data_IF_190821648727
#
_entry.id   IF_190821648727
#
_cell.length_a   1.000
_cell.length_b   1.000
_cell.length_c   1.000
_cell.angle_alpha   90.00
_cell.angle_beta   90.00
_cell.angle_gamma   90.00
#
_symmetry.space_group_name_H-M   'P 1'
#
loop_
_entity.id
_entity.type
_entity.pdbx_description
1 polymer ?
#
# COMPACT_ATOMS: atom_id res chain seq x y z
N UNK A 1 23.75 8.81 19.73
CA UNK A 1 22.90 9.14 18.86
C UNK A 1 21.47 8.50 19.09
N UNK A 2 20.42 8.91 19.38
CA UNK A 2 19.26 8.63 18.64
C UNK A 2 18.78 8.17 18.01
N UNK A 3 18.02 6.42 17.51
CA UNK A 3 17.75 6.88 15.99
C UNK A 3 16.87 7.51 15.80
N UNK A 4 16.08 8.19 14.47
CA UNK A 4 15.21 8.39 13.97
C UNK A 4 13.98 8.06 14.54
N UNK A 5 13.71 6.30 14.55
CA UNK A 5 12.47 5.46 15.10
C UNK A 5 12.13 5.82 16.50
N UNK A 6 13.52 5.88 17.35
CA UNK A 6 13.37 6.06 18.73
C UNK A 6 12.51 7.45 18.97
N UNK A 7 12.89 8.71 18.61
CA UNK A 7 12.36 10.02 18.44
C UNK A 7 11.11 10.02 17.95
N UNK A 8 10.57 9.04 16.96
CA UNK A 8 8.92 9.44 16.76
C UNK A 8 8.23 8.63 17.60
N UNK A 9 8.33 7.03 17.73
CA UNK A 9 8.02 6.15 18.78
C UNK A 9 7.75 7.22 20.23
N UNK A 10 8.79 7.89 20.82
CA UNK A 10 8.54 8.76 21.86
C UNK A 10 7.77 9.79 21.12
N UNK A 11 7.33 10.81 20.19
CA UNK A 11 6.58 11.68 20.36
C UNK A 11 5.54 11.02 19.89
N UNK A 12 4.71 9.64 19.28
CA UNK A 12 3.59 9.25 19.44
C UNK A 12 2.95 8.74 20.84
N UNK A 13 3.96 8.12 21.68
CA UNK A 13 3.81 7.76 22.78
C UNK A 13 3.12 9.44 23.64
N UNK A 14 3.85 10.52 23.45
CA UNK A 14 4.10 11.70 24.12
C UNK A 14 2.23 12.17 23.92
N UNK A 15 2.15 12.01 22.47
CA UNK A 15 0.62 12.14 22.03
C UNK A 15 -0.47 11.26 22.14
N UNK A 16 -0.06 10.11 22.63
CA UNK A 16 -1.44 9.07 22.92
C UNK A 16 -1.52 9.49 24.52
N UNK A 17 -0.33 10.10 25.31
CA UNK A 17 -0.21 10.38 26.96
C UNK A 17 -1.45 11.80 26.77
N UNK A 18 -0.88 12.94 26.29
CA UNK A 18 -1.64 14.15 25.37
C UNK A 18 -3.33 13.15 25.75
N UNK A 19 -3.38 12.59 24.63
CA UNK A 19 -4.71 12.43 24.36
C UNK A 19 -5.41 11.67 25.54
N UNK A 20 -4.67 10.51 25.93
CA UNK A 20 -5.65 9.88 27.19
C UNK A 20 -6.01 11.32 28.27
N UNK A 21 -5.21 11.80 28.63
CA UNK A 21 -5.49 13.06 30.02
C UNK A 21 -6.54 13.78 29.23
N UNK A 22 -7.19 13.93 28.10
CA UNK A 22 -8.11 14.44 27.49
C UNK A 22 -9.70 13.83 27.46
N UNK A 23 -9.52 12.99 27.30
CA UNK A 23 -10.54 11.63 26.74
C UNK A 23 -10.95 11.26 28.01
N UNK A 24 -12.54 11.19 27.84
CA UNK A 24 -13.33 10.78 28.85
C UNK A 24 -13.06 9.21 29.31
N UNK A 25 -13.34 8.76 30.43
CA UNK A 25 -13.18 7.76 31.09
C UNK A 25 -13.73 6.36 29.90
N UNK A 26 -14.31 6.07 29.41
CA UNK A 26 -14.59 5.69 27.81
C UNK A 26 -13.73 5.49 26.99
N UNK A 27 -13.73 6.64 26.53
CA UNK A 27 -12.53 6.80 25.55
C UNK A 27 -10.96 6.45 25.63
N UNK A 28 -10.59 6.53 27.02
CA UNK A 28 -9.16 6.38 27.50
C UNK A 28 -9.11 4.75 27.71
N UNK A 29 -10.44 3.63 27.91
CA UNK A 29 -10.35 2.39 28.00
C UNK A 29 -10.29 1.99 26.67
N UNK A 30 -10.83 2.70 25.65
CA UNK A 30 -10.38 2.36 23.86
C UNK A 30 -8.89 2.58 23.74
N UNK A 31 -8.86 3.84 23.61
CA UNK A 31 -7.21 3.96 23.52
C UNK A 31 -6.43 3.29 24.41
N UNK A 32 -6.57 2.99 25.46
CA UNK A 32 -5.72 1.62 25.53
C UNK A 32 -5.99 0.28 25.53
N UNK A 33 -7.14 0.10 24.90
CA UNK A 33 -7.66 -1.75 23.92
C UNK A 33 -6.85 -1.37 23.04
N UNK A 34 -6.78 -0.35 21.98
CA UNK A 34 -6.20 -0.33 20.90
C UNK A 34 -4.77 0.05 20.85
N UNK A 35 -4.53 0.23 21.86
CA UNK A 35 -2.87 0.45 21.75
C UNK A 35 -2.14 -0.88 22.39
N UNK A 36 -3.11 -1.62 23.17
CA UNK A 36 -2.69 -3.05 23.39
C UNK A 36 -2.79 -3.94 22.02
N UNK A 37 -3.85 -4.06 21.59
CA UNK A 37 -4.56 -4.85 20.37
C UNK A 37 -3.42 -4.19 19.21
N UNK A 38 -3.30 -3.04 18.80
CA UNK A 38 -1.48 -2.78 18.08
C UNK A 38 -0.67 -3.37 18.21
N UNK A 39 0.19 -3.89 19.59
CA UNK A 39 0.97 -4.99 20.13
C UNK A 39 0.85 -6.08 19.44
N UNK A 40 -0.22 -6.90 19.23
CA UNK A 40 -0.74 -8.18 18.33
C UNK A 40 -0.98 -7.92 17.50
N UNK A 41 -1.10 -7.05 16.59
CA UNK A 41 -1.68 -6.82 15.45
C UNK A 41 -0.77 -6.91 14.02
N UNK A 42 -0.57 -7.38 12.70
CA UNK A 42 -0.37 -7.46 11.92
C UNK A 42 0.07 -6.03 11.29
N UNK A 43 -0.56 -5.25 11.20
CA UNK A 43 -0.47 -4.13 10.88
C UNK A 43 0.01 -2.56 11.92
N UNK A 44 0.44 -3.22 13.34
CA UNK A 44 1.04 -2.73 14.40
C UNK A 44 0.25 -1.37 14.51
N UNK A 45 0.85 -0.25 14.70
CA UNK A 45 0.24 1.16 15.04
C UNK A 45 -0.17 1.73 14.15
N UNK A 46 -0.07 1.33 12.95
CA UNK A 46 0.24 2.18 11.33
C UNK A 46 -1.58 3.36 11.78
N UNK A 47 -2.80 2.04 11.94
CA UNK A 47 -4.15 2.61 11.97
C UNK A 47 -4.04 4.31 13.28
N UNK A 48 -3.62 3.28 14.40
CA UNK A 48 -3.67 4.59 15.15
C UNK A 48 -3.14 5.15 15.81
N UNK A 49 -1.81 5.27 14.83
CA UNK A 49 -0.70 6.27 14.70
C UNK A 49 -1.41 7.33 13.56
N UNK A 50 -1.93 7.14 12.32
CA UNK A 50 -2.49 8.24 11.60
C UNK A 50 -3.71 9.18 12.34
N UNK A 51 -4.22 8.67 13.89
CA UNK A 51 -5.80 9.75 14.18
C UNK A 51 -4.56 10.38 14.72
N UNK A 52 -3.79 9.86 15.75
CA UNK A 52 -2.89 10.30 16.59
C UNK A 52 -2.24 11.70 16.45
N UNK A 53 -1.57 10.96 15.16
CA UNK A 53 -0.69 12.21 14.88
C UNK A 53 -1.94 13.80 13.98
N UNK A 54 -2.89 13.37 13.51
CA UNK A 54 -3.92 14.30 13.00
C UNK A 54 -4.40 14.87 14.16
N UNK A 55 -4.80 14.49 15.21
CA UNK A 55 -5.04 15.10 16.20
C UNK A 55 -4.24 16.04 16.93
N UNK A 56 -2.72 15.46 17.10
CA UNK A 56 -1.74 16.42 17.74
C UNK A 56 -1.28 17.62 17.03
N UNK A 57 -1.26 17.20 15.40
CA UNK A 57 -0.80 18.25 14.40
C UNK A 57 -2.11 19.41 14.52
N UNK A 58 -3.35 19.37 14.61
CA UNK A 58 -4.26 19.75 14.80
C UNK A 58 -4.31 20.76 16.10
N UNK A 59 -4.13 19.94 17.50
CA UNK A 59 -4.00 20.69 18.68
C UNK A 59 -3.21 21.76 18.73
N UNK A 60 -1.42 21.28 18.14
CA UNK A 60 -0.64 22.39 17.92
C UNK A 60 -0.51 23.36 16.97
N UNK A 61 -1.67 23.88 16.46
CA UNK A 61 -2.17 24.76 15.53
C UNK A 61 -3.50 25.33 16.38
N UNK A 62 -3.28 25.60 17.45
CA UNK A 62 -4.70 25.69 18.24
C UNK A 62 -6.19 25.29 18.03
N UNK A 63 -6.20 23.96 17.04
CA UNK A 63 -7.74 23.58 16.97
C UNK A 63 -8.18 23.00 18.52
N UNK A 64 -9.45 23.10 18.68
CA UNK A 64 -9.89 21.99 19.99
C UNK A 64 -10.18 20.54 18.70
N UNK A 65 -9.89 19.81 19.68
CA UNK A 65 -9.73 18.84 18.83
C UNK A 65 -10.23 17.55 19.71
N UNK A 66 -11.47 16.92 19.34
CA UNK A 66 -12.08 15.85 19.83
C UNK A 66 -11.73 14.52 18.98
N UNK A 67 -12.21 13.27 19.65
CA UNK A 67 -12.14 12.07 19.06
C UNK A 67 -13.10 11.21 19.13
N UNK A 68 -13.81 11.13 18.28
CA UNK A 68 -15.52 10.86 18.56
C UNK A 68 -15.54 9.14 17.97
N UNK A 69 -14.96 8.55 17.73
CA UNK A 69 -15.16 7.18 17.57
C UNK A 69 -14.70 6.61 18.82
N UNK A 70 -13.53 7.33 19.38
CA UNK A 70 -12.56 6.61 20.89
C UNK A 70 -14.19 6.80 21.90
N UNK A 71 -14.65 8.38 22.04
CA UNK A 71 -15.88 8.32 22.71
C UNK A 71 -16.54 7.83 22.43
N UNK A 72 -17.01 6.87 21.04
CA UNK A 72 -18.30 6.20 20.72
C UNK A 72 -19.76 7.44 20.17
N UNK A 73 -19.35 8.84 20.39
CA UNK A 73 -20.42 9.93 20.08
C UNK A 73 -19.90 9.85 18.47
N UNK A 74 -19.11 9.64 17.91
CA UNK A 74 -19.75 9.55 15.79
C UNK A 74 -18.48 8.18 15.30
N UNK A 75 -18.48 7.55 14.08
CA UNK A 75 -17.91 6.84 13.38
C UNK A 75 -16.90 7.42 12.74
N UNK A 76 -16.29 8.35 12.86
CA UNK A 76 -15.38 9.08 12.27
C UNK A 76 -14.21 9.34 13.46
N UNK A 77 -13.19 9.53 12.86
CA UNK A 77 -11.82 9.07 13.99
C UNK A 77 -11.46 11.21 14.49
N UNK A 78 -11.31 11.94 13.93
CA UNK A 78 -11.17 12.91 14.23
C UNK A 78 -11.99 14.15 14.20
N UNK A 79 -11.88 14.97 15.02
CA UNK A 79 -12.86 16.50 15.27
C UNK A 79 -11.81 17.21 14.83
N UNK A 80 -11.57 18.61 14.63
CA UNK A 80 -11.32 19.79 14.99
C UNK A 80 -11.87 20.95 14.64
N UNK A 81 -12.11 22.18 15.51
CA UNK A 81 -12.63 23.28 15.62
C UNK A 81 -11.94 24.35 16.06
N UNK A 82 -12.01 25.47 15.40
CA UNK A 82 -11.50 26.60 15.67
C UNK A 82 -12.28 27.89 15.25
N UNK A 83 -12.10 29.09 15.88
CA UNK A 83 -12.90 30.57 15.56
C UNK A 83 -14.29 30.02 14.81
N UNK A 84 -14.98 29.23 15.08
CA UNK A 84 -16.50 28.71 15.11
C UNK A 84 -16.44 27.96 13.37
N UNK A 85 -15.17 27.80 12.75
CA UNK A 85 -15.25 26.66 11.93
C UNK A 85 -15.02 25.29 12.66
N UNK A 86 -15.57 24.08 11.87
CA UNK A 86 -15.62 22.75 12.44
C UNK A 86 -15.24 21.71 11.40
N UNK A 87 -14.53 20.68 11.33
CA UNK A 87 -14.56 19.65 10.41
C UNK A 87 -14.37 18.51 10.73
N UNK A 88 -14.76 17.23 10.25
CA UNK A 88 -14.26 15.90 10.66
C UNK A 88 -13.06 15.18 10.15
N UNK A 89 -12.24 14.28 10.29
CA UNK A 89 -10.92 13.95 9.76
C UNK A 89 -11.57 12.44 10.38
N UNK A 90 -11.66 11.52 8.77
CA UNK A 90 -11.69 10.03 8.64
C UNK A 90 -10.31 9.55 8.31
N UNK A 91 -9.43 8.66 8.95
CA UNK A 91 -8.42 8.15 8.98
C UNK A 91 -8.38 6.93 8.29
N UNK A 92 -7.57 6.44 7.10
CA UNK A 92 -7.68 5.25 6.47
C UNK A 92 -6.28 4.64 6.84
N UNK A 93 -6.14 3.16 6.62
CA UNK A 93 -4.73 3.02 6.13
C UNK A 93 -4.54 1.82 5.46
N UNK A 94 -4.03 1.91 4.54
CA UNK A 94 -3.35 0.91 3.73
C UNK A 94 -2.19 0.23 3.61
N UNK A 95 -2.39 -1.03 3.74
CA UNK A 95 -1.31 -1.72 3.88
C UNK A 95 0.01 -2.39 3.00
N UNK A 96 0.76 -2.26 3.39
CA UNK A 96 1.51 -2.67 1.78
C UNK A 96 0.90 -4.08 0.55
N UNK A 97 0.45 -5.07 1.13
CA UNK A 97 -0.31 -6.02 0.04
C UNK A 97 -1.59 -5.64 -0.68
N UNK A 98 -2.01 -4.37 -0.04
CA UNK A 98 -3.31 -4.23 -0.72
C UNK A 98 -3.15 -3.61 -2.27
N UNK A 99 -4.38 -5.23 -2.94
CA UNK A 99 -3.80 -4.93 -3.70
C UNK A 99 -3.13 -5.74 -5.04
N UNK A 100 -2.08 -6.13 -4.01
CA UNK A 100 -1.42 -7.29 -4.55
C UNK A 100 -2.14 -8.66 -4.89
N UNK A 101 -1.86 -9.47 -6.06
CA UNK A 101 -1.82 -10.90 -6.44
C UNK A 101 -1.40 -11.98 -5.21
N UNK A 102 -0.16 -11.33 -4.64
CA UNK A 102 0.69 -12.19 -4.30
C UNK A 102 0.97 -11.35 -2.79
N UNK A 103 0.10 -12.00 -1.54
CA UNK A 103 0.48 -10.66 -0.37
C UNK A 103 1.71 -11.56 -0.16
N UNK A 104 2.61 -10.65 0.53
CA UNK A 104 3.87 -11.02 1.02
C UNK A 104 4.12 -11.59 1.91
N UNK A 105 3.32 -11.76 3.56
CA UNK A 105 2.34 -12.71 3.92
C UNK A 105 3.05 -14.37 3.73
N UNK A 106 1.98 -14.12 2.85
CA UNK A 106 1.26 -15.57 2.40
C UNK A 106 2.59 -16.09 1.31
N UNK A 107 3.37 -15.44 0.75
CA UNK A 107 4.46 -15.97 -0.28
C UNK A 107 5.53 -16.51 1.02
N UNK A 108 6.40 -15.65 1.97
CA UNK A 108 6.75 -16.00 2.94
C UNK A 108 6.66 -16.90 3.40
N UNK A 109 4.89 -17.29 4.32
CA UNK A 109 4.93 -18.50 4.44
C UNK A 109 5.05 -19.76 3.53
N UNK A 110 4.81 -19.58 2.66
CA UNK A 110 4.95 -20.95 1.12
C UNK A 110 6.23 -21.10 1.61
N UNK A 111 7.62 -20.16 1.64
CA UNK A 111 8.90 -19.81 1.31
C UNK A 111 9.40 -20.91 2.69
N UNK A 112 8.68 -20.52 3.41
CA UNK A 112 9.44 -21.20 4.92
C UNK A 112 9.05 -22.84 4.88
N UNK A 113 7.68 -23.18 4.35
CA UNK A 113 7.51 -24.36 4.11
C UNK A 113 8.01 -25.63 3.23
N UNK A 114 8.49 -24.66 2.13
CA UNK A 114 9.32 -25.36 1.14
C UNK A 114 10.95 -25.43 1.80
N UNK A 115 11.24 -24.17 2.29
CA UNK A 115 12.77 -24.38 2.33
C UNK A 115 13.19 -25.33 3.64
N UNK A 116 12.18 -25.56 4.37
CA UNK A 116 12.05 -26.68 5.44
C UNK A 116 12.30 -27.87 4.94
N UNK A 117 11.50 -28.35 3.73
CA UNK A 117 11.12 -29.31 3.49
C UNK A 117 12.27 -29.68 2.42
N UNK A 118 12.72 -28.88 1.14
CA UNK A 118 13.64 -29.04 -0.05
C UNK A 118 15.12 -28.58 0.32
N UNK A 119 15.79 -27.97 0.97
CA UNK A 119 16.60 -27.67 1.50
C UNK A 119 17.21 -27.96 2.95
N UNK A 120 17.45 -29.21 3.43
CA UNK A 120 17.50 -29.69 4.53
C UNK A 120 18.79 -28.73 5.20
N UNK A 121 19.18 -27.82 6.32
CA UNK A 121 20.26 -27.69 6.82
C UNK A 121 21.55 -28.88 7.11
N UNK A 122 22.59 -28.34 5.83
CA UNK A 122 23.50 -29.27 5.56
C UNK A 122 23.66 -30.39 4.79
N UNK A 123 22.80 -30.50 3.67
CA UNK A 123 22.40 -31.34 2.68
C UNK A 123 23.07 -31.27 1.47
N UNK A 124 23.53 -29.97 1.46
CA UNK A 124 25.27 -29.49 0.66
C UNK A 124 24.86 -29.90 -1.08
N UNK A 125 23.49 -30.54 -1.20
CA UNK A 125 23.02 -30.67 -2.31
C UNK A 125 22.89 -29.73 -3.00
N UNK A 126 23.20 -28.20 -3.92
CA UNK A 126 22.79 -27.55 -5.09
C UNK A 126 21.53 -28.31 -6.17
N UNK A 127 20.73 -27.19 -6.01
CA UNK A 127 19.67 -27.89 -6.90
C UNK A 127 19.51 -26.52 -8.10
N UNK A 128 20.45 -26.57 -8.76
CA UNK A 128 20.40 -25.10 -9.27
C UNK A 128 19.54 -24.69 -10.48
N UNK A 129 18.38 -24.79 -10.00
CA UNK A 129 16.75 -24.22 -11.17
C UNK A 129 16.33 -23.54 -10.07
N UNK A 130 15.49 -22.79 -11.43
CA UNK A 130 14.53 -21.86 -10.89
C UNK A 130 12.96 -22.74 -10.90
N UNK A 131 12.53 -22.56 -9.50
CA UNK A 131 11.06 -23.42 -9.79
C UNK A 131 9.89 -21.51 -9.98
N UNK A 132 9.43 -21.86 -11.31
CA UNK A 132 8.45 -20.63 -11.63
C UNK A 132 7.03 -21.66 -11.33
N UNK A 133 6.49 -20.10 -10.22
CA UNK A 133 5.03 -20.78 -10.10
C UNK A 133 4.49 -19.44 -10.91
N UNK A 134 3.42 -19.72 -11.77
CA UNK A 134 2.65 -18.98 -12.20
C UNK A 134 0.59 -19.04 -11.92
N UNK A 135 0.35 -17.92 -11.09
CA UNK A 135 -1.07 -18.06 -10.84
C UNK A 135 -1.81 -17.71 -11.81
N UNK A 136 -2.76 -18.11 -11.96
CA UNK A 136 -4.17 -17.77 -13.02
C UNK A 136 -4.67 -16.33 -12.37
N UNK A 137 -4.98 -15.78 -10.95
CA UNK A 137 -4.95 -14.30 -10.27
C UNK A 137 -4.39 -14.24 -9.28
N UNK A 138 -4.90 -15.04 -8.11
CA UNK A 138 -4.52 -14.55 -6.77
C UNK A 138 -4.49 -15.88 -5.88
N UNK A 139 -3.00 -15.45 -5.27
CA UNK A 139 -2.63 -16.62 -4.12
C UNK A 139 -3.50 -16.91 -2.88
N UNK A 140 -4.17 -17.95 -3.11
CA UNK A 140 -5.21 -18.31 -2.19
C UNK A 140 -4.94 -17.80 -0.84
N UNK A 141 -5.47 -17.44 0.25
CA UNK A 141 -5.47 -17.44 1.88
C UNK A 141 -5.34 -18.61 1.98
N UNK A 142 -6.13 -19.58 1.83
CA UNK A 142 -6.90 -21.16 2.49
C UNK A 142 -5.77 -21.90 2.30
N UNK A 143 -5.67 -22.90 3.22
CA UNK A 143 -4.92 -23.21 3.67
C UNK A 143 -4.65 -25.14 2.94
N UNK A 144 -6.01 -25.50 2.47
CA UNK A 144 -5.59 -26.01 1.50
C UNK A 144 -5.30 -25.80 -0.14
N UNK A 145 -5.30 -24.50 -0.35
CA UNK A 145 -4.68 -24.35 -1.92
C UNK A 145 -2.88 -24.02 -1.47
N UNK A 146 -2.91 -23.64 -0.56
CA UNK A 146 -1.20 -23.47 -0.15
C UNK A 146 -0.84 -24.86 -0.54
N UNK A 147 -1.38 -25.88 0.45
CA UNK A 147 -0.93 -27.11 0.33
C UNK A 147 -0.42 -27.78 -0.71
N UNK A 148 -1.63 -27.63 -1.52
CA UNK A 148 -1.54 -28.24 -2.78
C UNK A 148 -0.57 -27.44 -3.81
N UNK A 149 -0.40 -26.43 -3.45
CA UNK A 149 0.93 -25.51 -4.19
C UNK A 149 2.26 -26.31 -3.69
N UNK A 150 2.55 -26.25 -2.44
CA UNK A 150 3.60 -27.02 -1.76
C UNK A 150 3.63 -28.18 -2.23
N UNK A 151 2.80 -29.25 -2.40
CA UNK A 151 2.95 -30.43 -2.76
C UNK A 151 3.48 -30.14 -3.98
N UNK A 152 3.05 -29.63 -4.71
CA UNK A 152 3.19 -29.26 -6.37
C UNK A 152 4.93 -29.38 -6.41
N UNK A 153 5.08 -28.17 -6.10
CA UNK A 153 6.32 -27.71 -6.07
C UNK A 153 7.26 -28.59 -5.24
N UNK A 154 7.16 -29.46 -4.39
CA UNK A 154 8.14 -30.66 -3.71
C UNK A 154 8.08 -31.49 -4.96
N UNK A 155 7.06 -31.69 -5.40
CA UNK A 155 7.07 -32.79 -6.97
C UNK A 155 8.02 -32.60 -7.90
N UNK A 156 7.43 -31.36 -8.27
CA UNK A 156 8.29 -30.71 -9.50
C UNK A 156 9.81 -30.59 -9.14
N UNK A 157 10.29 -30.17 -8.18
CA UNK A 157 12.22 -30.72 -7.61
C UNK A 157 12.55 -31.75 -7.87
N UNK A 158 12.36 -32.79 -7.99
CA UNK A 158 12.56 -33.96 -8.16
C UNK A 158 12.63 -34.24 -9.70
N UNK A 159 11.83 -33.46 -10.71
CA UNK A 159 11.86 -33.96 -12.16
C UNK A 159 12.58 -33.18 -12.90
N UNK A 160 13.17 -33.94 -14.20
CA UNK A 160 13.74 -32.80 -15.21
C UNK A 160 13.32 -31.29 -15.30
N UNK A 161 14.81 -30.72 -15.86
CA UNK A 161 14.29 -29.49 -16.32
C UNK A 161 12.98 -28.91 -17.29
N UNK A 162 12.92 -28.03 -17.68
CA UNK A 162 11.60 -27.98 -18.38
C UNK A 162 10.63 -28.65 -18.37
N UNK A 163 9.90 -29.14 -17.26
CA UNK A 163 9.04 -29.81 -16.49
C UNK A 163 8.24 -29.14 -15.81
N UNK A 164 6.99 -29.08 -16.58
CA UNK A 164 5.56 -28.34 -16.20
C UNK A 164 4.52 -29.19 -15.41
N UNK A 165 3.62 -28.54 -14.08
CA UNK A 165 2.99 -29.39 -13.58
C UNK A 165 1.96 -28.08 -13.38
N UNK A 166 0.56 -28.44 -13.78
CA UNK A 166 -0.54 -27.44 -13.42
C UNK A 166 -1.51 -28.01 -12.61
N UNK A 167 -1.87 -26.75 -11.36
CA UNK A 167 -2.74 -26.69 -10.20
C UNK A 167 -3.83 -26.65 -10.93
N UNK A 168 -5.10 -26.44 -9.53
CA UNK A 168 -5.99 -26.29 -9.69
C UNK A 168 -6.63 -24.05 -9.76
N UNK A 169 -5.13 -23.83 -9.80
CA UNK A 169 -5.01 -22.07 -9.48
C UNK A 169 -4.10 -21.62 -10.44
N UNK A 170 -2.94 -22.61 -10.24
CA UNK A 170 -1.78 -22.74 -10.90
C UNK A 170 -0.76 -23.47 -11.34
N UNK A 171 0.15 -22.85 -12.53
CA UNK A 171 1.04 -23.82 -13.24
C UNK A 171 2.63 -23.55 -12.58
N UNK A 172 3.21 -24.66 -12.22
CA UNK A 172 4.56 -24.61 -11.88
C UNK A 172 6.12 -25.33 -13.02
N UNK A 173 6.88 -24.73 -13.21
CA UNK A 173 7.51 -24.97 -14.45
C UNK A 173 8.99 -25.04 -13.48
N UNK A 174 9.98 -25.82 -13.74
CA UNK A 174 11.36 -26.27 -13.21
C UNK A 174 12.17 -25.79 -14.33
N UNK A 175 12.84 -24.68 -14.75
CA UNK A 175 13.76 -24.09 -15.27
C UNK A 175 15.23 -23.92 -15.09
N UNK A 176 16.19 -23.83 -15.97
CA UNK A 176 17.71 -23.62 -15.75
C UNK A 176 18.22 -22.17 -15.07
N UNK A 177 18.56 -22.47 -13.90
CA UNK A 177 19.24 -21.05 -13.17
C UNK A 177 20.30 -20.60 -14.48
N UNK A 178 21.20 -21.51 -14.67
CA UNK A 178 22.10 -20.87 -15.46
C UNK A 178 21.59 -20.20 -17.10
N UNK A 179 20.69 -20.68 -17.72
CA UNK A 179 19.98 -20.11 -18.11
C UNK A 179 18.92 -18.88 -18.65
N UNK A 180 18.92 -18.88 -17.32
CA UNK A 180 17.88 -17.17 -16.88
C UNK A 180 18.97 -16.12 -15.91
N UNK A 181 19.95 -16.48 -15.35
CA UNK A 181 20.58 -15.68 -14.23
C UNK A 181 22.01 -15.77 -14.62
N UNK A 182 22.60 -17.00 -15.55
CA UNK A 182 24.08 -17.07 -15.92
C UNK A 182 24.41 -18.31 -14.80
N UNK A 183 26.03 -18.22 -15.41
CA UNK A 183 25.97 -19.68 -14.67
C UNK A 183 27.21 -19.13 -12.66
N UNK A 184 26.59 -17.95 -12.81
CA UNK A 184 27.67 -17.45 -11.44
C UNK A 184 26.13 -16.83 -10.59
N UNK A 185 26.20 -17.25 -9.23
CA UNK A 185 24.74 -16.80 -8.24
C UNK A 185 25.31 -15.36 -8.32
N UNK A 186 23.83 -14.92 -8.05
CA UNK A 186 23.83 -13.23 -7.87
C UNK A 186 24.14 -13.34 -6.34
N UNK A 187 25.02 -12.91 -6.05
CA UNK A 187 25.00 -12.31 -4.58
C UNK A 187 24.56 -10.88 -4.00
N UNK A 188 24.24 -10.00 -4.66
CA UNK A 188 23.55 -8.97 -4.26
C UNK A 188 21.87 -9.07 -4.47
N UNK A 189 21.20 -8.95 -3.45
CA UNK A 189 19.73 -9.17 -3.11
C UNK A 189 19.31 -8.21 -4.13
N UNK A 190 19.70 -6.81 -4.34
CA UNK A 190 19.08 -6.11 -5.03
C UNK A 190 18.84 -6.52 -6.59
N UNK A 191 20.17 -6.68 -6.88
CA UNK A 191 21.01 -7.15 -8.48
C UNK A 191 19.83 -8.40 -8.69
N UNK A 192 19.61 -9.32 -8.05
CA UNK A 192 18.64 -10.56 -8.38
C UNK A 192 17.46 -10.11 -8.23
N UNK A 193 16.90 -9.26 -7.10
CA UNK A 193 15.39 -8.99 -8.09
C UNK A 193 15.09 -8.61 -8.73
N UNK A 194 15.90 -7.66 -9.20
CA UNK A 194 15.80 -6.52 -10.86
C UNK A 194 15.94 -7.59 -11.83
N UNK A 195 16.48 -8.58 -11.68
CA UNK A 195 17.09 -9.54 -13.05
C UNK A 195 15.58 -10.46 -12.73
N UNK A 196 15.47 -10.94 -11.77
CA UNK A 196 14.20 -11.68 -11.35
C UNK A 196 12.93 -11.06 -11.96
N UNK A 197 12.56 -9.56 -11.51
CA UNK A 197 11.50 -8.72 -12.22
C UNK A 197 11.70 -8.71 -13.73
N UNK A 198 12.95 -8.73 -14.16
CA UNK A 198 13.24 -8.22 -15.98
C UNK A 198 12.62 -9.33 -16.30
N UNK A 199 13.12 -10.89 -16.11
CA UNK A 199 12.91 -12.02 -16.24
C UNK A 199 11.20 -12.22 -16.29
N UNK A 200 10.72 -12.49 -15.09
CA UNK A 200 9.58 -12.68 -14.79
C UNK A 200 8.22 -12.00 -14.41
N UNK A 201 8.56 -10.82 -14.48
CA UNK A 201 7.73 -9.72 -14.29
C UNK A 201 7.57 -8.72 -13.49
N UNK A 202 7.44 -7.40 -12.62
CA UNK A 202 7.54 -6.37 -11.97
C UNK A 202 6.75 -6.87 -11.11
N UNK A 203 5.54 -7.69 -10.70
CA UNK A 203 5.06 -8.45 -9.71
C UNK A 203 5.59 -9.34 -9.32
N UNK A 204 6.33 -9.90 -9.82
CA UNK A 204 6.95 -11.21 -9.37
C UNK A 204 7.67 -11.06 -7.49
N UNK A 205 7.44 -12.31 -6.85
CA UNK A 205 8.31 -12.48 -5.64
C UNK A 205 9.17 -13.76 -5.86
N UNK A 206 10.52 -13.23 -5.54
CA UNK A 206 11.68 -14.29 -6.00
C UNK A 206 11.98 -14.47 -4.64
N UNK A 207 12.50 -15.64 -4.90
CA UNK A 207 13.59 -15.87 -3.58
C UNK A 207 14.71 -16.92 -3.67
N UNK A 208 16.04 -17.02 -3.25
CA UNK A 208 17.06 -18.12 -3.55
C UNK A 208 17.47 -18.36 -2.24
N UNK A 209 18.16 -20.08 -2.29
CA UNK A 209 18.91 -20.14 -1.40
C UNK A 209 20.40 -19.37 -1.29
N UNK A 210 21.22 -18.59 -0.67
CA UNK A 210 22.33 -17.57 -0.74
C UNK A 210 23.72 -18.87 -0.68
N UNK A 211 23.67 -19.89 -1.09
CA UNK A 211 24.66 -20.83 -1.28
C UNK A 211 25.80 -20.15 -2.47
N UNK A 212 26.89 -20.87 -2.11
CA UNK A 212 27.94 -20.33 -3.48
C UNK A 212 27.86 -21.46 -4.74
N UNK A 213 26.59 -22.22 -4.97
CA UNK A 213 26.74 -23.31 -5.62
C UNK A 213 25.20 -22.92 -6.50
N UNK A 214 24.57 -22.01 -6.29
CA UNK A 214 23.22 -21.14 -7.08
C UNK A 214 22.25 -22.34 -6.75
N UNK A 215 21.75 -22.28 -5.16
CA UNK A 215 20.99 -23.17 -5.19
C UNK A 215 19.58 -22.82 -5.36
N UNK A 216 18.40 -23.27 -5.19
CA UNK A 216 16.96 -23.22 -5.43
C UNK A 216 16.35 -21.98 -5.60
N UNK A 217 15.78 -21.55 -6.36
CA UNK A 217 15.24 -20.14 -6.80
C UNK A 217 13.98 -20.87 -6.72
N UNK A 218 12.41 -19.56 -6.07
CA UNK A 218 11.67 -19.79 -6.11
C UNK A 218 11.06 -18.27 -6.92
N UNK A 219 10.01 -18.38 -7.81
CA UNK A 219 9.51 -17.38 -8.28
C UNK A 219 8.14 -17.84 -8.33
N UNK A 220 7.25 -16.78 -8.13
CA UNK A 220 6.02 -16.89 -7.48
C UNK A 220 5.28 -15.32 -8.38
N UNK A 221 4.83 -15.68 -9.33
CA UNK A 221 4.00 -14.52 -10.19
C UNK A 221 2.36 -14.72 -10.57
N UNK A 222 1.77 -13.77 -10.73
CA UNK A 222 0.39 -13.86 -11.61
C UNK A 222 0.17 -13.73 -12.99
N UNK A 223 -0.63 -13.90 -13.49
CA UNK A 223 -1.04 -13.85 -15.22
C UNK A 223 -1.59 -12.16 -14.54
N UNK A 224 -2.24 -12.00 -14.11
CA UNK A 224 -3.07 -10.60 -13.99
C UNK A 224 -2.21 -9.52 -12.70
N UNK A 225 -1.94 -8.33 -12.87
CA UNK A 225 -1.23 -7.53 -12.36
C UNK A 225 -1.68 -6.62 -10.79
N UNK A 226 -0.82 -6.93 -10.49
CA UNK A 226 -1.45 -5.85 -8.79
C UNK A 226 -2.42 -4.63 -9.51
N UNK A 227 -3.16 -3.98 -8.31
CA UNK A 227 -4.17 -2.57 -8.48
C UNK A 227 -4.61 -2.77 -7.41
N UNK A 228 -3.33 -1.47 -6.78
CA UNK A 228 -3.45 -0.67 -5.91
C UNK A 228 -4.28 0.58 -5.50
N UNK A 229 -5.29 0.59 -6.81
CA UNK A 229 -6.42 1.51 -7.25
C UNK A 229 -7.04 1.28 -6.42
N UNK A 230 -7.62 0.70 -6.73
CA UNK A 230 -9.27 -0.34 -5.93
C UNK A 230 -8.70 -0.08 -4.65
N UNK A 231 -8.30 -0.95 -3.85
CA UNK A 231 -8.39 -0.53 -2.48
C UNK A 231 -8.47 0.64 -2.17
N UNK A 232 -7.51 1.59 -2.01
CA UNK A 232 -7.53 2.95 -2.37
C UNK A 232 -8.65 3.91 -2.50
N UNK A 233 -9.61 2.99 -3.45
CA UNK A 233 -10.90 3.95 -3.89
C UNK A 233 -11.89 3.41 -2.84
N UNK A 234 -11.99 2.25 -2.60
CA UNK A 234 -13.01 1.27 -1.76
C UNK A 234 -12.78 1.95 -0.09
N UNK A 235 -11.50 2.70 0.37
CA UNK A 235 -10.77 3.28 1.31
C UNK A 235 -11.56 4.39 1.74
N UNK A 236 -11.43 5.35 0.56
CA UNK A 236 -12.16 6.24 0.74
C UNK A 236 -13.60 6.17 0.54
N UNK A 237 -14.50 5.28 0.07
CA UNK A 237 -15.68 5.28 -0.18
C UNK A 237 -15.85 4.78 1.20
N UNK A 238 -15.29 3.92 1.66
CA UNK A 238 -15.98 3.38 3.29
C UNK A 238 -15.31 4.98 3.65
N UNK A 239 -14.52 5.70 4.26
CA UNK A 239 -14.41 6.76 4.63
C UNK A 239 -15.47 7.80 4.43
N UNK A 240 -16.13 7.93 3.50
CA UNK A 240 -16.83 9.23 3.09
C UNK A 240 -18.10 8.91 3.66
N UNK A 241 -18.49 7.09 3.84
CA UNK A 241 -19.52 7.15 4.79
C UNK A 241 -19.73 7.17 5.93
N UNK A 242 -18.81 7.22 6.77
CA UNK A 242 -18.30 7.63 8.37
C UNK A 242 -18.41 8.97 8.47
N UNK A 243 -18.29 10.15 7.55
CA UNK A 243 -18.19 11.42 7.58
C UNK A 243 -19.65 11.84 7.85
N UNK A 244 -19.63 13.17 8.59
CA UNK A 244 -20.67 13.73 8.56
C UNK A 244 -20.65 14.60 7.37
N UNK A 245 -22.23 14.95 6.73
CA UNK A 245 -22.78 15.64 5.64
C UNK A 245 -22.85 17.34 5.78
N UNK A 246 -22.72 17.31 7.44
CA UNK A 246 -23.30 18.71 8.11
C UNK A 246 -22.20 19.32 8.12
N UNK A 247 -21.19 19.27 8.24
CA UNK A 247 -19.74 20.13 8.15
C UNK A 247 -18.66 19.67 7.26
N UNK A 248 -17.99 20.49 7.20
CA UNK A 248 -16.48 19.97 6.53
C UNK A 248 -15.88 18.34 6.69
N UNK A 249 -15.61 17.79 5.71
CA UNK A 249 -14.64 16.82 5.57
C UNK A 249 -13.60 15.83 5.26
N UNK A 250 -12.90 15.50 5.96
CA UNK A 250 -11.62 15.01 5.02
C UNK A 250 -11.31 13.35 5.32
N UNK A 251 -10.59 12.80 3.92
CA UNK A 251 -10.28 11.09 4.13
C UNK A 251 -8.77 12.00 4.14
N UNK A 252 -8.10 11.39 5.29
CA UNK A 252 -6.70 10.95 5.27
C UNK A 252 -6.55 9.43 5.05
N UNK A 253 -5.84 9.33 4.14
CA UNK A 253 -5.24 8.21 3.36
C UNK A 253 -3.74 7.90 3.74
N UNK A 254 -3.04 6.73 4.54
CA UNK A 254 -1.71 6.44 4.92
C UNK A 254 -1.44 4.97 4.11
N UNK A 255 0.13 4.99 3.36
CA UNK A 255 0.34 3.97 2.80
C UNK A 255 1.43 3.46 3.37
N UNK A 256 1.22 1.76 3.59
CA UNK A 256 2.97 1.53 4.02
C UNK A 256 3.84 0.98 3.88
N UNK A 257 3.72 1.22 2.00
CA UNK A 257 4.37 0.87 1.22
C UNK A 257 5.11 1.64 0.40
N UNK A 258 4.86 3.13 0.80
CA UNK A 258 5.73 4.55 0.16
C UNK A 258 6.14 5.22 1.25
N UNK A 259 7.66 5.39 0.87
CA UNK A 259 8.04 6.36 1.46
C UNK A 259 8.29 7.94 1.10
N UNK A 260 8.04 8.65 1.66
CA UNK A 260 8.13 10.18 1.71
C UNK A 260 8.61 10.49 0.21
N UNK A 261 9.39 10.01 -0.44
CA UNK A 261 10.01 10.63 -2.14
C UNK A 261 9.18 9.51 -2.94
N UNK A 262 8.39 8.75 -2.64
CA UNK A 262 7.77 7.55 -3.36
C UNK A 262 6.42 8.91 -3.89
N UNK A 263 6.16 8.52 -2.57
CA UNK A 263 4.33 9.41 -2.77
C UNK A 263 5.00 10.59 -3.61
N UNK A 264 5.34 10.81 -3.80
CA UNK A 264 6.03 12.73 -4.91
C UNK A 264 6.55 12.03 -6.09
N UNK A 265 6.65 11.35 -6.22
CA UNK A 265 6.84 10.41 -7.75
C UNK A 265 5.93 11.25 -8.59
N UNK A 266 6.25 11.23 -10.08
CA UNK A 266 4.83 12.01 -10.85
C UNK A 266 3.86 10.95 -10.88
N UNK A 267 4.12 9.76 -11.28
CA UNK A 267 3.32 8.41 -11.93
C UNK A 267 1.85 8.37 -10.30
N UNK A 268 3.28 8.35 -9.46
CA UNK A 268 2.27 8.06 -7.82
C UNK A 268 1.06 8.95 -7.93
N UNK A 269 1.77 10.63 -7.72
CA UNK A 269 1.13 11.39 -7.34
C UNK A 269 -0.51 11.65 -8.59
N UNK A 270 -0.08 11.10 -9.48
CA UNK A 270 -1.64 11.30 -11.29
C UNK A 270 -1.90 10.63 -10.69
N UNK A 271 -1.80 9.09 -10.58
CA UNK A 271 -2.22 8.46 -9.45
C UNK A 271 -3.32 8.47 -8.61
N UNK A 272 -2.89 8.96 -7.59
CA UNK A 272 -3.51 9.09 -6.67
C UNK A 272 -4.88 10.49 -6.85
N UNK A 273 -4.29 11.40 -7.27
CA UNK A 273 -5.39 12.34 -8.20
C UNK A 273 -6.19 11.65 -9.30
N UNK A 274 -5.90 10.73 -10.20
CA UNK A 274 -7.04 10.04 -10.77
C UNK A 274 -7.73 9.42 -9.56
N UNK A 275 -7.01 8.54 -8.84
CA UNK A 275 -8.50 7.81 -8.08
C UNK A 275 -9.44 9.10 -7.21
N UNK A 276 -8.42 10.14 -6.62
CA UNK A 276 -9.59 11.26 -5.90
C UNK A 276 -10.47 11.45 -7.20
N UNK A 277 -10.21 11.96 -7.71
CA UNK A 277 -11.40 12.85 -8.70
C UNK A 277 -12.23 11.81 -9.37
N UNK A 278 -11.51 10.36 -9.69
CA UNK A 278 -13.34 9.86 -9.63
C UNK A 278 -14.30 9.30 -8.47
N UNK A 279 -13.20 9.45 -7.24
CA UNK A 279 -14.09 9.27 -5.79
C UNK A 279 -15.34 10.96 -5.92
N UNK A 280 -14.57 11.77 -6.16
CA UNK A 280 -15.45 13.11 -5.84
C UNK A 280 -16.35 13.11 -6.81
N UNK A 281 -16.05 12.86 -8.38
CA UNK A 281 -17.22 12.77 -9.51
C UNK A 281 -18.61 11.82 -8.85
N UNK A 282 -18.34 11.12 -7.98
CA UNK A 282 -19.44 10.92 -7.18
C UNK A 282 -20.37 11.39 -6.20
N UNK A 283 -21.99 11.54 -6.31
CA UNK A 283 -22.40 12.65 -5.83
C UNK A 283 -22.77 12.35 -4.30
N UNK A 284 -22.27 11.03 -3.55
CA UNK A 284 -22.17 10.33 -2.47
C UNK A 284 -21.56 10.95 -1.84
N UNK A 285 -19.78 11.79 -2.07
CA UNK A 285 -18.57 12.49 -1.65
C UNK A 285 -18.75 14.57 -1.79
N UNK A 286 -20.12 14.43 -1.96
CA UNK A 286 -20.35 16.14 -2.24
C UNK A 286 -19.76 16.71 -0.39
N UNK A 287 -19.68 16.53 0.03
CA UNK A 287 -19.86 16.86 1.41
C UNK A 287 -17.69 16.73 1.78
N UNK A 288 -17.53 15.92 1.09
CA UNK A 288 -15.84 15.47 1.37
C UNK A 288 -14.75 16.83 0.36
N UNK A 289 -14.00 17.39 1.71
CA UNK A 289 -13.40 18.52 1.56
C UNK A 289 -12.34 17.93 0.52
N UNK A 290 -11.83 17.70 0.96
CA UNK A 290 -10.38 16.52 0.40
C UNK A 290 -10.20 15.28 0.80
N UNK A 291 -8.61 14.56 -0.51
CA UNK A 291 -8.60 13.15 0.10
C UNK A 291 -7.05 13.73 0.50
N UNK A 292 -6.54 13.42 1.35
CA UNK A 292 -5.23 14.05 1.68
C UNK A 292 -4.54 12.10 1.74
N UNK A 293 -3.13 12.46 1.26
CA UNK A 293 -2.90 10.92 0.90
C UNK A 293 -1.12 11.61 1.67
N UNK A 294 -0.80 10.06 2.49
CA UNK A 294 0.41 10.16 3.26
C UNK A 294 0.99 8.65 3.38
N UNK A 295 2.80 8.92 3.51
CA UNK A 295 3.18 7.85 3.68
C UNK A 295 3.13 7.23 4.92
N UNK A 296 3.45 6.34 5.81
CA UNK A 296 3.40 5.97 7.06
C UNK A 296 5.11 6.22 7.27
N UNK A 297 5.19 7.00 8.43
CA UNK A 297 6.72 6.85 8.88
C UNK A 297 6.69 6.64 10.57
N UNK A 298 7.28 5.79 10.75
CA UNK A 298 7.52 5.47 11.96
C UNK A 298 8.83 6.66 12.38
N UNK A 299 9.07 7.71 11.34
CA UNK A 299 9.60 8.76 11.92
C UNK A 299 9.05 10.04 12.06
N UNK A 300 7.89 10.23 12.66
CA UNK A 300 7.37 11.70 13.06
C UNK A 300 8.31 12.72 13.39
N UNK A 301 8.77 13.97 12.16
CA UNK A 301 8.93 15.08 12.57
C UNK A 301 7.91 15.77 12.50
N UNK A 302 7.76 16.31 13.66
CA UNK A 302 6.91 17.11 13.71
C UNK A 302 8.19 18.41 13.78
N UNK A 303 8.41 19.02 12.93
CA UNK A 303 9.32 20.48 12.91
C UNK A 303 7.77 21.31 13.68
N UNK A 304 8.07 22.16 14.55
CA UNK A 304 7.36 22.77 15.08
C UNK A 304 6.86 23.78 13.84
N UNK A 305 7.89 24.85 13.00
CA UNK A 305 8.20 25.47 12.00
C UNK A 305 8.09 25.48 10.65
N UNK A 306 8.26 24.53 10.37
CA UNK A 306 8.33 24.39 8.71
C UNK A 306 8.04 23.17 7.75
N UNK A 307 7.75 21.82 8.88
CA UNK A 307 7.89 20.52 8.08
C UNK A 307 7.24 19.69 8.03
N UNK A 308 5.53 20.19 7.39
CA UNK A 308 4.44 19.05 7.13
C UNK A 308 5.09 17.39 6.28
N UNK A 309 5.40 16.51 7.03
CA UNK A 309 5.27 15.41 5.75
C UNK A 309 4.34 15.77 4.34
N UNK A 310 5.06 15.43 3.50
CA UNK A 310 4.63 15.63 2.36
C UNK A 310 3.32 14.85 2.14
N UNK A 311 2.19 15.30 2.00
CA UNK A 311 1.04 15.31 1.59
C UNK A 311 0.57 15.66 0.37
N UNK A 312 -0.23 14.30 -0.74
CA UNK A 312 -0.83 14.59 -1.73
C UNK A 312 -2.05 14.75 -1.16
N UNK A 313 -2.48 16.45 -1.25
CA UNK A 313 -3.89 16.89 -1.43
C UNK A 313 -4.67 17.08 -2.89
N UNK A 314 -5.55 16.00 -2.54
CA UNK A 314 -6.31 16.40 -3.58
C UNK A 314 -7.43 17.10 -3.39
N UNK A 315 -7.94 18.14 -3.54
CA UNK A 315 -9.07 18.93 -3.76
C UNK A 315 -10.38 18.64 -4.40
N UNK A 316 -11.36 18.49 -3.64
CA UNK A 316 -13.11 18.30 -4.08
C UNK A 316 -12.87 19.28 -4.84
N UNK A 317 -13.35 19.32 -6.33
CA UNK A 317 -13.19 20.21 -7.94
C UNK A 317 -14.60 21.25 -7.25
N UNK A 318 -15.83 20.08 -6.61
CA UNK A 318 -16.73 20.56 -6.72
C UNK A 318 -17.30 21.34 -5.07
N UNK A 319 -16.30 21.62 -4.14
CA UNK A 319 -16.63 22.24 -3.22
C UNK A 319 -16.92 23.80 -3.30
N UNK A 320 -17.90 24.92 -2.81
CA UNK A 320 -18.13 25.90 -3.12
C UNK A 320 -16.80 26.82 -2.16
N UNK A 321 -16.49 28.05 -2.87
CA UNK A 321 -14.90 28.00 -2.87
C UNK A 321 -15.23 29.24 -1.35
N UNK A 322 -16.24 28.99 -0.68
CA UNK A 322 -16.56 29.97 0.65
C UNK A 322 -15.87 28.85 1.43
N UNK A 323 -15.82 27.50 1.52
CA UNK A 323 -15.32 26.70 2.45
C UNK A 323 -13.74 26.54 2.59
N UNK A 324 -13.05 26.84 1.08
CA UNK A 324 -11.42 26.42 0.77
C UNK A 324 -11.06 28.07 1.80
N UNK A 325 -11.77 29.19 1.99
CA UNK A 325 -11.26 29.98 2.37
C UNK A 325 -10.95 30.08 3.97
N UNK A 326 -11.64 28.83 4.59
CA UNK A 326 -11.20 29.19 6.24
C UNK A 326 -10.52 27.70 6.60
N UNK A 327 -10.06 26.97 5.84
CA UNK A 327 -9.43 25.62 5.70
C UNK A 327 -7.84 25.81 6.82
N UNK A 328 -7.59 25.06 7.35
CA UNK A 328 -6.04 25.19 7.91
C UNK A 328 -5.11 24.37 6.57
N UNK A 329 -5.77 23.84 5.76
CA UNK A 329 -5.04 22.86 4.54
C UNK A 329 -4.44 24.09 3.76
N UNK A 330 -4.17 25.40 3.71
CA UNK A 330 -3.92 26.56 2.82
C UNK A 330 -2.39 27.22 3.31
N UNK A 331 -1.60 26.28 3.80
CA UNK A 331 -0.44 26.45 3.88
C UNK A 331 0.55 26.40 2.47
N UNK A 332 1.12 27.71 2.35
CA UNK A 332 1.97 28.14 1.40
C UNK A 332 2.55 27.00 0.37
N UNK A 333 2.97 25.39 0.77
CA UNK A 333 3.33 24.31 0.32
C UNK A 333 2.91 23.40 -0.07
N UNK A 334 0.87 23.90 0.65
CA UNK A 334 0.07 22.81 -0.27
C UNK A 334 -0.28 23.56 -1.17
N UNK A 335 -0.22 24.82 -1.54
CA UNK A 335 -0.76 25.39 -2.92
C UNK A 335 0.33 25.79 -3.73
N UNK A 336 1.60 25.74 -3.18
CA UNK A 336 2.91 25.71 -4.07
C UNK A 336 2.82 24.56 -5.09
N UNK A 337 2.62 22.91 -4.23
CA UNK A 337 2.46 21.57 -5.14
C UNK A 337 1.42 21.64 -5.88
N UNK A 338 0.11 22.01 -5.64
CA UNK A 338 -1.03 22.15 -6.17
C UNK A 338 -1.14 23.22 -7.13
N UNK A 339 -0.12 24.26 -7.29
CA UNK A 339 -0.35 25.13 -8.16
C UNK A 339 0.76 24.71 -9.02
N UNK A 340 1.81 23.96 -9.10
CA UNK A 340 2.88 23.26 -9.78
C UNK A 340 2.27 22.12 -10.80
N UNK A 341 1.30 21.07 -10.37
CA UNK A 341 0.57 20.02 -10.34
C UNK A 341 -0.43 20.97 -11.36
N UNK A 342 -0.92 21.69 -11.18
CA UNK A 342 -2.73 22.60 -11.95
C UNK A 342 -1.33 23.21 -13.38
N UNK A 343 -0.53 23.91 -13.17
CA UNK A 343 -0.16 24.48 -14.51
C UNK A 343 0.08 23.73 -15.46
N UNK A 344 0.73 21.99 -14.69
CA UNK A 344 1.44 21.43 -15.23
C UNK A 344 -0.12 20.56 -16.42
N UNK A 345 -0.96 21.02 -15.63
CA UNK A 345 -2.39 20.00 -15.95
C UNK A 345 -3.10 20.64 -16.85
N UNK A 346 -3.37 22.85 -17.21
CA UNK A 346 -4.02 22.84 -17.68
C UNK A 346 -2.99 23.44 -19.61
N UNK A 347 -1.39 22.82 -18.92
CA UNK A 347 -1.06 22.71 -20.44
C UNK A 347 -1.31 21.61 -21.66
N UNK A 348 -2.10 20.97 -20.92
CA UNK A 348 -2.43 19.50 -21.58
C UNK A 348 -3.74 19.18 -21.57
N UNK A 349 -5.02 20.32 -21.87
CA UNK A 349 -6.54 20.16 -21.50
C UNK A 349 -6.60 20.35 -23.19
N UNK A 350 -6.50 19.80 -24.17
CA UNK A 350 -7.79 19.47 -24.82
C UNK A 350 -8.30 17.94 -24.69
N UNK A 351 -9.27 17.64 -24.81
CA UNK A 351 -10.34 16.51 -24.37
C UNK A 351 -10.07 15.95 -25.23
N UNK A 352 -9.64 14.14 -25.27
CA UNK A 352 -9.68 13.62 -26.58
C UNK A 352 -11.02 13.43 -26.62
N UNK A 353 -11.22 13.93 -28.60
CA UNK A 353 -12.35 13.46 -28.88
C UNK A 353 -12.48 11.80 -29.33
N UNK A 354 -13.45 11.13 -28.88
CA UNK A 354 -13.72 9.74 -29.11
C UNK A 354 -12.82 8.58 -28.26
N UNK A 355 -13.68 8.46 -27.51
CA UNK A 355 -13.59 7.08 -26.70
C UNK A 355 -14.95 5.88 -26.82
N UNK A 356 -14.80 5.51 -28.08
CA UNK A 356 -16.01 4.74 -28.57
C UNK A 356 -15.73 4.19 -30.07
N UNK A 357 -14.93 3.27 -30.01
CA UNK A 357 -14.99 1.77 -30.27
C UNK A 357 -14.13 0.90 -29.68
N UNK A 358 -14.59 -0.75 -29.18
CA UNK A 358 -14.31 -1.28 -28.97
C UNK A 358 -13.26 -2.09 -29.95
N UNK A 359 -12.05 -2.31 -29.33
CA UNK A 359 -11.44 -3.70 -30.28
C UNK A 359 -12.04 -5.12 -30.01
N UNK A 360 -12.14 -5.68 -30.90
CA UNK A 360 -12.55 -6.90 -31.23
C UNK A 360 -11.24 -7.91 -30.84
N UNK A 361 -12.22 -9.26 -29.81
CA UNK A 361 -11.32 -10.13 -29.23
C UNK A 361 -10.54 -11.19 -30.27
N UNK A 362 -9.96 -10.81 -31.75
CA UNK A 362 -8.77 -11.48 -32.55
C UNK A 362 -7.79 -11.31 -32.02
N UNK A 363 -7.44 -9.87 -31.61
CA UNK A 363 -5.69 -9.87 -31.75
C UNK A 363 -4.49 -10.34 -31.03
N UNK A 364 -5.14 -11.27 -29.90
CA UNK A 364 -4.18 -11.93 -28.19
C UNK A 364 -3.67 -12.95 -28.88
N UNK A 365 -4.47 -13.84 -29.99
CA UNK A 365 -4.26 -15.06 -30.76
C UNK A 365 -2.92 -15.14 -31.61
N UNK A 366 -2.89 -14.06 -32.10
CA UNK A 366 -1.24 -14.24 -33.24
C UNK A 366 -0.02 -14.11 -32.91
N UNK A 367 0.53 -13.92 -31.41
CA UNK A 367 1.57 -13.30 -30.72
C UNK A 367 2.31 -15.35 -29.97
N UNK A 368 1.34 -15.96 -30.23
CA UNK A 368 1.58 -17.58 -29.36
C UNK A 368 2.19 -17.98 -30.21
N UNK A 369 1.44 -18.02 -31.58
CA UNK A 369 2.18 -19.21 -32.44
C UNK A 369 3.59 -18.87 -33.15
N UNK A 370 4.39 -18.16 -32.79
CA UNK A 370 5.56 -17.70 -33.47
C UNK A 370 6.98 -17.85 -33.41
N UNK A 371 6.92 -18.51 -31.96
CA UNK A 371 8.18 -19.34 -30.95
C UNK A 371 8.24 -20.62 -31.01
N UNK A 372 8.15 -21.60 -32.29
CA UNK A 372 7.78 -22.93 -32.33
C UNK A 372 8.85 -22.90 -33.70
N UNK A 373 10.12 -22.40 -33.98
CA UNK A 373 11.36 -23.11 -35.02
C UNK A 373 12.50 -23.11 -33.87
#
# INVERSE_FOLDING_TARGET
MESAASISALRFAAACVEIDARLNARGRAELRGRLRDALKSNCGFAPLYLEVLHAAALSSHGFEVALPDLEKHARYDVEGQRNGIAFAIECKHITADAGRRIHQKDFYRIIHELFDTLVPPGSGQAIPAIILVTLDDRLPAADAARRELVDVVRQIVAEPLETTIRGGFFEVVKLSYAANFGLDPIADQTLFHDRAQELFGADCHAVTTADRHAGLTIVLRSLIGDDHTKPQLDALKAAARQLPTDKAAFVALQFDDLDFSELLFPHVAERLQMVANYFFATRECAHIGAAVFSAYRPSMRIDPVNEWNPLVVCWNPVLNEEWKAGLPFQSAIVMQIARSISDTTRSRRAPPAEFNRSPSSASYRRRAARRRI
#
